data_IF_242985715793
#
_entry.id   IF_242985715793
#
_cell.length_a   1.000
_cell.length_b   1.000
_cell.length_c   1.000
_cell.angle_alpha   90.00
_cell.angle_beta   90.00
_cell.angle_gamma   90.00
#
_symmetry.space_group_name_H-M   'P 1'
#
loop_
_entity.id
_entity.type
_entity.pdbx_description
1 polymer ?
#
# COMPACT_ATOMS: atom_id res chain seq x y z
N UNK A 1 -21.18 -28.63 -33.31
CA UNK A 1 -22.13 -27.91 -32.33
C UNK A 1 -21.47 -26.98 -31.88
N UNK A 2 -21.99 -25.75 -32.00
CA UNK A 2 -21.44 -24.64 -31.65
C UNK A 2 -22.47 -23.67 -30.79
N UNK A 3 -23.07 -23.16 -29.78
CA UNK A 3 -24.21 -22.43 -29.00
C UNK A 3 -23.98 -21.09 -29.20
N UNK A 4 -25.26 -20.97 -29.34
CA UNK A 4 -25.66 -19.27 -29.93
C UNK A 4 -25.13 -18.46 -28.71
N UNK A 5 -24.84 -17.52 -29.04
CA UNK A 5 -24.52 -15.97 -28.46
C UNK A 5 -25.84 -15.23 -28.09
N UNK A 6 -25.91 -15.26 -26.90
CA UNK A 6 -27.15 -14.28 -26.03
C UNK A 6 -26.31 -12.92 -25.89
N UNK A 7 -27.07 -11.79 -26.61
CA UNK A 7 -26.85 -10.46 -25.87
C UNK A 7 -27.94 -10.24 -24.65
N UNK A 8 -27.29 -9.08 -23.70
CA UNK A 8 -27.94 -8.47 -22.55
C UNK A 8 -29.05 -7.45 -23.35
N UNK A 9 -30.43 -8.07 -23.67
CA UNK A 9 -31.73 -7.18 -23.71
C UNK A 9 -31.24 -6.54 -22.55
N UNK A 10 -31.09 -4.89 -22.53
CA UNK A 10 -31.66 -4.04 -22.03
C UNK A 10 -32.84 -3.36 -21.80
N UNK A 11 -34.30 -3.04 -20.96
CA UNK A 11 -35.62 -2.72 -20.91
C UNK A 11 -35.34 -1.29 -20.89
N UNK A 12 -35.75 -0.56 -21.96
CA UNK A 12 -36.19 0.63 -22.09
C UNK A 12 -37.65 0.79 -21.17
N UNK A 13 -36.88 2.16 -20.42
CA UNK A 13 -38.20 2.59 -19.58
C UNK A 13 -38.07 4.24 -20.04
N UNK A 14 -39.18 3.94 -20.64
CA UNK A 14 -39.89 5.37 -20.98
C UNK A 14 -41.25 5.69 -20.24
N UNK A 15 -41.10 6.39 -19.69
CA UNK A 15 -42.55 6.87 -18.48
C UNK A 15 -42.18 8.14 -17.72
N UNK A 16 -42.50 9.30 -18.39
CA UNK A 16 -43.12 10.46 -17.49
C UNK A 16 -44.30 10.87 -17.08
N UNK A 17 -44.62 10.98 -15.90
CA UNK A 17 -45.95 11.67 -15.73
C UNK A 17 -45.69 12.42 -14.83
N UNK A 18 -45.85 13.60 -14.65
CA UNK A 18 -46.01 15.05 -13.61
C UNK A 18 -47.22 14.19 -12.21
N UNK A 19 -47.03 14.77 -11.64
CA UNK A 19 -47.49 14.69 -10.45
C UNK A 19 -46.98 16.28 -9.28
N UNK A 20 -47.49 17.37 -9.27
CA UNK A 20 -47.06 17.93 -8.33
C UNK A 20 -47.72 18.14 -7.67
N UNK A 21 -47.02 17.83 -6.16
CA UNK A 21 -47.31 17.88 -4.37
C UNK A 21 -46.72 18.90 -3.57
N UNK A 22 -46.97 19.25 -2.54
CA UNK A 22 -46.44 20.31 -2.25
C UNK A 22 -45.38 19.86 -1.14
N UNK A 23 -44.94 21.10 -1.05
CA UNK A 23 -43.95 20.92 -0.15
C UNK A 23 -43.70 20.80 1.40
N UNK A 24 -44.04 20.07 1.95
CA UNK A 24 -44.24 20.54 3.73
C UNK A 24 -42.65 20.33 4.16
N UNK A 25 -42.33 21.69 4.64
CA UNK A 25 -40.93 21.82 5.15
C UNK A 25 -40.45 20.97 6.23
N UNK A 26 -40.18 19.35 6.05
CA UNK A 26 -39.56 18.23 7.32
C UNK A 26 -38.13 18.54 7.92
N UNK A 27 -38.35 18.51 9.30
CA UNK A 27 -37.55 18.86 10.10
C UNK A 27 -36.01 18.86 9.47
N UNK A 28 -35.11 19.38 9.14
CA UNK A 28 -33.69 19.33 9.63
C UNK A 28 -32.68 18.23 10.27
N UNK A 29 -32.75 17.18 10.06
CA UNK A 29 -31.61 16.07 10.76
C UNK A 29 -30.76 16.80 11.37
N UNK A 30 -30.85 16.78 13.05
CA UNK A 30 -29.84 16.98 14.26
C UNK A 30 -28.81 16.68 13.66
N UNK A 31 -27.33 17.45 13.54
CA UNK A 31 -26.23 17.77 13.15
C UNK A 31 -25.67 15.86 13.73
N UNK A 32 -25.74 15.21 13.35
CA UNK A 32 -24.43 13.91 13.71
C UNK A 32 -23.09 14.73 13.82
N UNK A 33 -22.85 14.92 15.18
CA UNK A 33 -21.71 15.23 15.64
C UNK A 33 -20.17 14.41 14.35
N UNK A 34 -19.79 15.41 14.00
CA UNK A 34 -18.40 15.06 12.91
C UNK A 34 -17.20 13.81 14.24
N UNK A 35 -17.52 12.68 14.32
CA UNK A 35 -16.55 11.72 14.99
C UNK A 35 -15.00 12.52 15.22
N UNK A 36 -14.78 12.79 16.36
CA UNK A 36 -13.63 13.54 16.01
C UNK A 36 -12.79 13.02 15.04
N UNK A 37 -11.75 13.68 14.04
CA UNK A 37 -10.93 13.63 13.64
C UNK A 37 -9.79 12.94 14.21
N UNK A 38 -10.01 11.74 14.12
CA UNK A 38 -8.51 10.67 14.38
C UNK A 38 -7.33 10.91 13.87
N UNK A 39 -6.76 11.28 15.07
CA UNK A 39 -5.53 12.38 14.95
C UNK A 39 -4.53 11.21 14.25
N UNK A 40 -4.06 11.43 12.97
CA UNK A 40 -2.84 10.72 12.32
C UNK A 40 -1.81 9.96 13.03
N UNK A 41 -1.43 9.04 13.48
CA UNK A 41 -0.22 8.86 14.21
C UNK A 41 1.08 10.08 13.26
N UNK A 42 1.33 10.92 13.65
CA UNK A 42 2.53 11.43 13.02
C UNK A 42 3.75 11.10 13.55
N UNK A 43 4.77 10.32 12.52
CA UNK A 43 5.83 9.74 12.93
C UNK A 43 7.09 10.62 12.81
N UNK A 44 7.75 11.26 13.85
CA UNK A 44 8.90 11.97 14.02
C UNK A 44 10.00 11.34 13.69
N UNK A 45 10.29 11.52 12.19
CA UNK A 45 11.54 11.00 11.48
C UNK A 45 12.31 12.00 11.62
N UNK A 46 13.82 11.56 12.35
CA UNK A 46 14.93 12.94 12.74
C UNK A 46 15.75 13.16 11.10
N UNK A 47 16.13 14.24 10.95
CA UNK A 47 16.40 14.82 10.00
C UNK A 47 17.92 14.25 9.87
N UNK A 48 19.19 14.28 10.91
CA UNK A 48 20.24 13.33 10.69
C UNK A 48 19.85 11.63 11.35
N UNK A 49 19.15 11.37 10.77
CA UNK A 49 18.72 9.68 10.82
C UNK A 49 20.42 8.49 10.43
N UNK A 50 20.23 7.97 12.05
CA UNK A 50 21.02 6.81 11.73
C UNK A 50 20.63 5.85 11.84
N UNK A 51 21.31 4.50 11.51
CA UNK A 51 21.13 2.89 12.02
C UNK A 51 20.53 2.71 13.26
N UNK A 52 21.48 2.97 14.41
CA UNK A 52 21.35 2.75 15.43
C UNK A 52 20.42 3.73 16.27
N UNK A 53 20.09 4.99 15.73
CA UNK A 53 18.66 5.69 15.85
C UNK A 53 17.88 4.77 15.91
N UNK A 54 17.47 3.99 14.51
CA UNK A 54 15.99 3.14 14.24
C UNK A 54 16.26 1.92 14.66
N UNK A 55 17.51 1.55 15.31
CA UNK A 55 17.08 0.14 16.16
C UNK A 55 16.90 0.51 17.68
N UNK A 56 17.34 2.05 18.34
CA UNK A 56 16.96 2.28 19.43
C UNK A 56 15.29 2.82 19.59
N UNK A 57 14.45 2.91 18.62
CA UNK A 57 13.20 3.38 18.44
C UNK A 57 12.20 2.54 17.88
N UNK A 58 11.57 1.39 18.78
CA UNK A 58 10.70 0.26 18.07
C UNK A 58 10.15 1.06 17.44
N UNK A 59 9.61 2.38 17.02
CA UNK A 59 8.23 2.79 16.69
C UNK A 59 8.94 2.69 14.83
N UNK A 60 10.15 3.84 15.01
CA UNK A 60 10.56 4.02 13.86
C UNK A 60 11.09 2.83 13.06
N UNK A 61 11.90 1.91 13.92
CA UNK A 61 12.13 0.60 13.30
C UNK A 61 11.40 -0.10 13.05
N UNK A 62 9.28 -0.05 13.62
CA UNK A 62 8.39 -0.40 12.71
C UNK A 62 8.45 0.16 11.34
N UNK A 63 8.41 1.47 11.17
CA UNK A 63 8.06 1.80 10.25
C UNK A 63 8.80 1.93 8.95
N UNK A 64 10.33 2.22 9.24
CA UNK A 64 10.95 1.71 8.50
C UNK A 64 10.68 -0.21 8.23
N UNK A 65 10.64 -1.12 8.23
CA UNK A 65 9.80 -2.54 8.48
C UNK A 65 8.93 -2.23 7.02
N UNK A 66 7.87 -1.63 7.72
CA UNK A 66 6.48 -1.37 6.79
C UNK A 66 6.67 -0.97 5.71
N UNK A 67 8.14 -0.25 5.55
CA UNK A 67 8.53 0.57 4.26
C UNK A 67 9.03 -0.16 3.66
N UNK A 68 9.92 -1.04 3.93
CA UNK A 68 10.57 -2.18 3.26
C UNK A 68 9.99 -2.96 2.47
N UNK A 69 8.66 -3.71 3.42
CA UNK A 69 7.78 -4.73 2.83
C UNK A 69 6.95 -3.73 2.01
N UNK A 70 6.45 -2.94 1.94
CA UNK A 70 5.35 -2.04 0.78
C UNK A 70 6.37 -2.48 -0.34
N UNK A 71 7.35 -1.68 -0.46
CA UNK A 71 8.40 -0.84 -1.11
C UNK A 71 9.08 -2.40 -2.34
N UNK A 72 8.66 -3.30 -1.19
CA UNK A 72 9.77 -4.77 -2.16
C UNK A 72 8.36 -5.41 -3.23
N UNK A 73 7.24 -4.66 -2.84
CA UNK A 73 5.84 -4.78 -4.21
C UNK A 73 6.29 -4.06 -5.70
N UNK A 74 5.45 -4.94 -6.55
CA UNK A 74 5.56 -3.43 -7.87
C UNK A 74 4.58 -2.43 -7.12
N UNK A 75 5.20 -1.79 -8.05
CA UNK A 75 4.10 -0.25 -8.21
C UNK A 75 2.57 -0.51 -8.74
N UNK A 76 1.97 -1.51 -8.55
CA UNK A 76 0.27 -2.01 -9.00
C UNK A 76 0.24 -3.14 -8.19
N UNK A 77 1.19 -4.00 -7.46
CA UNK A 77 0.66 -4.76 -6.72
C UNK A 77 -0.56 -4.82 -6.04
N UNK A 78 -1.53 -6.00 -5.83
CA UNK A 78 -2.62 -5.78 -5.27
C UNK A 78 -2.31 -6.42 -3.76
N UNK A 79 -2.30 -5.53 -2.61
CA UNK A 79 -1.92 -6.03 -1.61
C UNK A 79 -3.74 -6.17 -0.24
N UNK A 80 -3.10 -7.59 0.70
CA UNK A 80 -4.47 -7.68 1.65
C UNK A 80 -4.12 -7.10 2.73
N UNK A 81 -2.90 -6.96 3.47
CA UNK A 81 -2.62 -6.07 4.37
C UNK A 81 -2.55 -4.48 3.96
N UNK A 82 -2.62 -4.06 5.41
CA UNK A 82 -2.07 -2.52 5.51
C UNK A 82 -0.98 -2.31 6.55
N UNK A 83 -0.16 -1.54 7.20
CA UNK A 83 0.23 -1.02 7.69
C UNK A 83 -0.87 -0.22 8.61
N UNK A 84 -0.51 -0.24 10.05
CA UNK A 84 -1.48 0.43 11.16
C UNK A 84 -2.11 1.98 11.01
N UNK A 85 -0.84 2.25 10.00
CA UNK A 85 -0.84 3.55 10.17
C UNK A 85 -1.54 4.68 8.84
N UNK A 86 -1.74 3.81 7.80
CA UNK A 86 -2.54 3.94 6.67
C UNK A 86 -3.94 4.32 7.60
N UNK A 87 -5.18 4.90 7.63
CA UNK A 87 -5.97 5.09 7.76
C UNK A 87 -7.04 4.06 6.93
N UNK A 88 -7.78 3.25 7.64
CA UNK A 88 -8.16 2.83 6.99
C UNK A 88 -9.85 2.82 6.38
N UNK A 89 -10.23 3.30 5.26
CA UNK A 89 -11.61 3.92 4.83
C UNK A 89 -12.63 3.08 5.48
N UNK A 90 -13.65 3.58 6.06
CA UNK A 90 -14.61 3.14 6.98
C UNK A 90 -15.44 1.84 6.17
N UNK A 91 -15.29 1.49 4.98
CA UNK A 91 -16.41 0.72 3.79
C UNK A 91 -14.78 -0.47 3.17
N UNK A 92 -13.61 -0.19 3.33
CA UNK A 92 -12.81 -1.44 2.80
C UNK A 92 -12.35 -2.83 3.32
N UNK A 93 -13.53 -3.64 2.77
CA UNK A 93 -13.10 -4.92 3.67
C UNK A 93 -12.17 -5.47 2.12
N UNK A 94 -11.53 -4.75 1.23
CA UNK A 94 -11.38 -4.84 0.14
C UNK A 94 -9.71 -4.79 -0.18
N UNK A 95 -9.09 -5.69 -0.96
CA UNK A 95 -7.59 -5.02 -1.71
C UNK A 95 -7.77 -3.99 -1.87
N UNK A 96 -6.31 -3.84 -2.01
CA UNK A 96 -5.86 -2.30 -2.51
C UNK A 96 -4.57 -2.31 -3.51
N UNK A 97 -4.47 -1.11 -4.06
CA UNK A 97 -2.72 -1.20 -5.04
C UNK A 97 -2.54 -0.03 -4.78
N UNK A 98 -1.10 -0.35 -4.69
CA UNK A 98 -0.10 0.40 -4.35
C UNK A 98 0.28 0.67 -5.02
N UNK A 99 0.72 2.18 -4.74
CA UNK A 99 0.86 2.98 -5.74
C UNK A 99 1.82 4.37 -5.42
N UNK A 100 2.97 4.55 -6.18
CA UNK A 100 4.02 5.71 -6.31
C UNK A 100 3.70 7.09 -5.82
N UNK A 101 3.68 7.80 -5.33
CA UNK A 101 3.82 9.02 -5.73
C UNK A 101 4.60 9.26 -7.08
N UNK A 102 4.25 10.97 -7.49
CA UNK A 102 4.61 11.34 -8.57
C UNK A 102 6.32 11.94 -8.63
N UNK A 103 7.03 11.92 -7.37
CA UNK A 103 8.32 12.16 -7.17
C UNK A 103 8.82 11.05 -7.22
N UNK A 104 8.19 9.49 -6.84
CA UNK A 104 9.19 8.25 -6.45
C UNK A 104 8.88 7.54 -7.74
N UNK A 105 10.08 6.48 -7.74
CA UNK A 105 10.15 5.29 -8.54
C UNK A 105 10.03 4.08 -8.13
N UNK A 106 10.09 2.97 -8.91
CA UNK A 106 10.32 1.70 -8.11
C UNK A 106 11.47 1.37 -9.03
N UNK A 107 12.63 1.03 -8.23
CA UNK A 107 13.76 0.45 -8.69
C UNK A 107 14.31 -0.94 -7.90
N UNK A 108 14.71 -1.65 -9.16
CA UNK A 108 15.03 -3.17 -8.73
C UNK A 108 16.37 -3.07 -8.46
N UNK A 109 16.18 -3.67 -7.04
CA UNK A 109 17.62 -3.94 -6.36
C UNK A 109 18.63 -5.44 -7.05
N UNK A 110 20.05 -5.21 -6.58
CA UNK A 110 20.35 -6.21 -7.27
C UNK A 110 19.88 -7.47 -6.64
N UNK A 111 20.23 -8.48 -8.12
CA UNK A 111 20.10 -10.05 -7.92
C UNK A 111 20.45 -11.11 -8.10
N UNK A 112 20.65 -11.60 -7.79
CA UNK A 112 20.98 -13.39 -8.84
C UNK A 112 20.69 -13.72 -9.35
N UNK A 113 21.52 -14.43 -10.32
CA UNK A 113 20.94 -14.62 -11.56
C UNK A 113 19.67 -15.35 -11.94
N UNK A 114 19.03 -16.19 -10.73
CA UNK A 114 18.03 -17.03 -10.70
C UNK A 114 17.15 -16.75 -9.53
N UNK A 115 17.01 -15.59 -8.78
CA UNK A 115 16.17 -15.01 -7.37
C UNK A 115 15.51 -14.31 -8.68
N UNK A 116 14.09 -14.22 -7.96
CA UNK A 116 12.85 -13.27 -8.04
C UNK A 116 13.35 -11.94 -7.74
N UNK A 117 13.12 -11.46 -8.65
CA UNK A 117 13.55 -9.52 -8.80
C UNK A 117 12.73 -8.86 -7.23
N UNK A 118 13.46 -8.47 -6.42
CA UNK A 118 13.15 -7.03 -5.25
C UNK A 118 13.53 -6.36 -5.86
N UNK A 119 12.25 -5.30 -5.38
CA UNK A 119 11.97 -3.90 -5.55
C UNK A 119 12.25 -2.96 -4.38
N UNK A 120 12.45 -2.05 -4.97
CA UNK A 120 12.51 -0.64 -3.65
C UNK A 120 12.25 0.41 -4.47
N UNK A 121 11.90 1.52 -3.57
CA UNK A 121 11.82 3.14 -4.01
C UNK A 121 13.38 4.08 -3.71
N UNK A 122 13.17 4.89 -4.88
CA UNK A 122 13.76 6.15 -4.67
C UNK A 122 13.10 7.35 -5.14
N UNK A 123 13.85 8.06 -4.93
CA UNK A 123 13.10 9.80 -5.83
C UNK A 123 13.66 9.43 -7.58
N UNK A 124 12.53 10.03 -7.94
CA UNK A 124 13.01 10.09 -9.54
C UNK A 124 14.56 10.86 -9.83
N UNK A 125 14.98 10.56 -10.95
CA UNK A 125 16.13 11.29 -11.22
C UNK A 125 16.25 12.14 -12.56
N UNK A 126 16.97 12.30 -13.23
CA UNK A 126 17.02 13.08 -14.96
C UNK A 126 17.45 12.03 -15.65
N UNK A 127 15.78 11.32 -16.98
CA UNK A 127 16.41 10.57 -17.63
C UNK A 127 15.47 9.16 -17.05
N UNK A 128 14.51 9.19 -15.87
CA UNK A 128 13.80 8.10 -15.43
C UNK A 128 12.55 8.49 -16.34
N UNK A 129 11.80 7.55 -16.71
CA UNK A 129 10.55 6.96 -17.35
C UNK A 129 9.37 8.04 -16.76
N UNK A 130 8.62 8.55 -17.01
CA UNK A 130 7.09 9.38 -16.66
C UNK A 130 6.48 8.88 -15.96
N UNK A 131 5.75 9.29 -14.43
CA UNK A 131 4.75 7.79 -13.96
C UNK A 131 3.75 7.50 -14.97
N UNK A 132 2.87 6.54 -15.16
CA UNK A 132 1.96 5.63 -15.82
C UNK A 132 0.86 6.09 -15.25
N UNK A 133 0.96 5.57 -14.00
CA UNK A 133 -0.79 5.77 -14.09
C UNK A 133 -1.03 6.93 -13.18
N UNK A 134 -0.46 7.48 -11.71
CA UNK A 134 -0.90 8.87 -11.00
C UNK A 134 0.10 9.80 -11.47
N UNK A 135 -0.60 10.46 -13.01
CA UNK A 135 0.09 11.81 -13.99
C UNK A 135 0.18 13.03 -12.86
N UNK A 136 -0.50 12.88 -12.31
CA UNK A 136 -0.79 14.78 -11.81
C UNK A 136 -0.83 14.52 -10.19
N UNK A 137 -0.30 15.34 -9.36
CA UNK A 137 -1.20 15.69 -7.81
C UNK A 137 -2.03 15.63 -7.38
N UNK A 138 -3.71 15.98 -8.39
CA UNK A 138 -4.49 15.65 -7.86
C UNK A 138 -5.12 14.14 -8.09
N UNK A 139 -4.36 13.70 -8.90
CA UNK A 139 -4.56 12.22 -8.86
C UNK A 139 -4.07 11.35 -7.90
N UNK A 140 -3.21 11.87 -7.75
CA UNK A 140 -2.11 11.07 -6.38
C UNK A 140 -3.49 11.42 -5.11
N UNK A 141 -4.03 12.73 -5.23
CA UNK A 141 -4.80 13.02 -3.99
C UNK A 141 -6.24 12.46 -3.69
N UNK A 142 -6.44 12.53 -5.14
CA UNK A 142 -8.14 11.35 -5.01
C UNK A 142 -7.53 10.15 -4.70
N UNK A 143 -6.50 9.30 -5.33
CA UNK A 143 -5.62 7.55 -4.56
C UNK A 143 -5.62 7.98 -3.24
N UNK A 144 -5.05 8.76 -2.77
CA UNK A 144 -4.92 8.97 -1.28
C UNK A 144 -6.14 9.04 -0.68
N UNK A 145 -7.36 9.67 -1.03
CA UNK A 145 -9.02 9.80 -0.61
C UNK A 145 -9.09 8.28 -0.53
N UNK A 146 -9.49 8.22 -1.85
CA UNK A 146 -10.12 6.67 -2.20
C UNK A 146 -9.52 5.65 -1.12
N UNK A 147 -8.15 5.36 -1.02
CA UNK A 147 -7.51 3.73 -0.17
C UNK A 147 -7.06 4.26 0.84
N UNK A 148 -7.25 5.83 1.52
CA UNK A 148 -6.85 5.98 3.12
C UNK A 148 -5.37 5.87 2.94
N UNK A 149 -4.66 6.06 2.06
CA UNK A 149 -2.97 6.37 1.92
C UNK A 149 -3.16 7.90 2.61
N UNK A 150 -2.04 7.91 3.85
CA UNK A 150 -1.21 9.16 3.87
C UNK A 150 -0.79 10.24 2.47
N UNK A 151 -0.89 11.18 2.53
CA UNK A 151 -0.08 11.75 1.55
C UNK A 151 0.45 12.06 0.83
N UNK A 152 1.40 12.15 2.48
CA UNK A 152 2.75 12.77 2.45
C UNK A 152 3.51 10.81 2.57
N UNK A 153 2.96 9.82 2.20
CA UNK A 153 3.50 8.48 2.14
C UNK A 153 4.64 8.66 0.96
N UNK A 154 5.80 7.91 1.29
CA UNK A 154 7.26 8.44 0.78
C UNK A 154 7.79 9.74 0.28
N UNK A 155 7.32 10.58 1.21
CA UNK A 155 7.96 11.64 1.76
C UNK A 155 9.40 11.73 1.62
N UNK A 156 10.37 12.78 1.76
CA UNK A 156 11.92 12.32 1.85
C UNK A 156 12.58 11.96 3.09
N UNK A 157 11.70 11.85 4.40
CA UNK A 157 12.04 11.61 5.12
C UNK A 157 11.56 9.94 5.37
N UNK A 158 10.79 9.24 4.62
CA UNK A 158 10.29 7.93 4.54
C UNK A 158 11.18 7.25 3.53
N UNK A 159 11.62 7.67 2.59
CA UNK A 159 12.29 7.51 1.52
C UNK A 159 14.02 7.81 2.33
N UNK A 160 14.71 8.35 3.08
CA UNK A 160 15.83 8.22 3.63
C UNK A 160 15.85 6.99 5.01
N UNK A 161 14.81 7.02 5.47
CA UNK A 161 14.13 5.92 6.35
C UNK A 161 14.48 4.59 5.91
N UNK A 162 13.49 4.76 4.39
CA UNK A 162 13.90 3.07 4.04
C UNK A 162 15.38 2.84 3.20
N UNK A 163 15.90 4.10 2.62
CA UNK A 163 17.08 3.84 2.18
C UNK A 163 18.43 3.35 2.96
N UNK A 164 18.06 3.77 4.47
CA UNK A 164 18.99 3.22 5.49
C UNK A 164 18.30 2.03 5.83
N UNK A 165 17.96 1.53 5.80
CA UNK A 165 17.56 -0.13 6.38
C UNK A 165 17.77 -0.94 4.57
N UNK A 166 18.37 -0.41 3.45
CA UNK A 166 18.86 -1.58 2.99
C UNK A 166 19.96 -1.94 3.37
N UNK A 167 20.24 -3.54 3.08
CA UNK A 167 21.60 -3.68 3.78
C UNK A 167 22.69 -3.53 2.53
N UNK A 168 24.17 -3.08 3.15
CA UNK A 168 25.09 -2.60 2.02
C UNK A 168 26.13 -3.03 2.34
N UNK A 169 26.94 -3.50 1.44
CA UNK A 169 28.10 -4.38 1.58
C UNK A 169 29.72 -2.44 2.00
N UNK A 170 30.70 -2.85 1.98
CA UNK A 170 31.69 -2.26 2.76
C UNK A 170 32.21 -1.34 1.70
N UNK A 171 32.02 -1.29 0.21
CA UNK A 171 32.08 -0.43 -0.52
C UNK A 171 30.90 0.58 -0.49
N UNK A 172 30.18 0.34 0.39
CA UNK A 172 28.57 1.38 0.09
C UNK A 172 27.34 1.02 -0.79
N UNK A 173 27.98 -0.04 -1.66
CA UNK A 173 26.86 -0.47 -2.88
C UNK A 173 25.43 -1.08 -1.94
N UNK A 174 24.27 -1.39 -2.57
CA UNK A 174 23.46 -2.18 -1.79
C UNK A 174 23.47 -3.32 -2.09
N UNK A 175 23.32 -4.77 -1.14
CA UNK A 175 23.53 -5.74 -1.06
C UNK A 175 22.35 -6.74 -2.22
N UNK A 176 22.87 -7.69 -2.70
CA UNK A 176 21.47 -8.29 -3.14
C UNK A 176 20.47 -9.04 -1.86
N UNK A 177 19.32 -8.81 -1.89
CA UNK A 177 18.79 -9.18 -0.79
C UNK A 177 18.86 -10.72 -0.62
N UNK A 178 18.42 -11.09 0.79
CA UNK A 178 18.55 -12.50 0.54
C UNK A 178 17.50 -13.48 0.10
N UNK A 179 17.58 -14.40 -0.43
CA UNK A 179 16.61 -15.33 -0.87
C UNK A 179 15.97 -15.76 0.11
N UNK A 180 16.06 -15.86 1.22
CA UNK A 180 14.84 -16.03 2.14
C UNK A 180 15.66 -15.87 4.40
N UNK A 181 14.28 -15.24 4.98
CA UNK A 181 13.25 -15.18 4.57
C UNK A 181 12.74 -13.56 3.59
N UNK A 182 12.28 -13.65 2.51
CA UNK A 182 11.76 -12.23 2.39
C UNK A 182 10.70 -11.72 3.51
N UNK A 183 11.02 -10.49 3.58
CA UNK A 183 9.89 -9.82 4.00
C UNK A 183 8.44 -10.22 4.24
N UNK A 184 7.81 -11.23 4.55
CA UNK A 184 6.53 -11.45 4.70
C UNK A 184 5.34 -10.11 4.50
N UNK A 185 4.02 -10.16 3.66
CA UNK A 185 3.13 -9.60 3.86
C UNK A 185 2.93 -10.17 5.17
N UNK A 186 2.28 -8.95 5.90
CA UNK A 186 1.71 -9.51 7.66
C UNK A 186 0.60 -9.98 7.50
N UNK A 187 0.40 -11.33 7.95
CA UNK A 187 -0.82 -12.23 8.07
C UNK A 187 -1.60 -10.77 8.02
N UNK A 188 -3.02 -10.82 7.39
CA UNK A 188 -4.37 -10.07 8.44
C UNK A 188 -4.81 -11.03 9.69
N UNK A 189 -4.64 -9.95 10.73
CA UNK A 189 -5.41 -10.19 11.93
C UNK A 189 -6.82 -10.75 11.86
N UNK A 190 -6.76 -11.87 11.67
CA UNK A 190 -8.24 -12.95 11.08
C UNK A 190 -8.25 -13.99 10.49
N UNK A 191 -7.32 -14.29 9.87
CA UNK A 191 -6.88 -15.23 8.19
C UNK A 191 -5.36 -15.98 8.61
N UNK A 192 -5.94 -16.74 9.52
CA UNK A 192 -4.95 -18.07 9.85
C UNK A 192 -3.78 -18.12 9.99
N UNK A 193 -2.96 -19.25 10.68
CA UNK A 193 -2.12 -19.80 11.73
C UNK A 193 -0.72 -19.30 10.70
N UNK A 194 0.39 -18.42 11.54
CA UNK A 194 1.50 -18.21 10.69
C UNK A 194 2.33 -19.20 10.14
N UNK A 195 2.93 -19.18 8.88
CA UNK A 195 3.86 -20.14 8.30
C UNK A 195 5.01 -20.83 9.06
N UNK A 196 5.85 -20.31 10.36
CA UNK A 196 6.11 -20.89 11.23
C UNK A 196 5.46 -21.16 12.69
N UNK A 197 4.31 -21.38 12.71
CA UNK A 197 3.40 -22.40 13.13
C UNK A 197 3.99 -23.93 13.55
N UNK A 198 4.29 -24.19 14.51
CA UNK A 198 4.96 -25.73 14.53
C UNK A 198 3.70 -26.88 13.82
N UNK A 199 2.77 -26.67 14.25
CA UNK A 199 1.68 -27.31 13.53
C UNK A 199 1.35 -27.28 12.71
N UNK A 200 1.58 -26.39 11.44
CA UNK A 200 1.23 -26.07 9.74
C UNK A 200 2.71 -27.01 9.34
N UNK A 201 3.91 -27.26 10.09
CA UNK A 201 5.12 -27.87 9.13
C UNK A 201 4.86 -29.45 8.66
N UNK A 202 3.91 -29.98 9.04
CA UNK A 202 3.65 -30.95 8.36
C UNK A 202 2.64 -31.10 7.32
N UNK A 203 2.23 -29.65 6.77
CA UNK A 203 1.60 -29.64 5.18
C UNK A 203 2.29 -28.73 4.30
N UNK A 204 3.55 -28.37 4.97
CA UNK A 204 4.72 -27.95 4.09
C UNK A 204 4.83 -28.60 2.98
N UNK A 205 5.32 -28.27 1.61
CA UNK A 205 6.39 -29.00 0.51
C UNK A 205 7.57 -29.11 0.83
N UNK A 206 7.80 -30.62 0.32
CA UNK A 206 8.68 -31.99 1.34
C UNK A 206 9.91 -30.88 1.16
N UNK A 207 9.85 -29.66 0.11
CA UNK A 207 11.32 -28.80 0.82
C UNK A 207 11.80 -28.32 1.72
N UNK A 208 10.99 -28.64 2.42
CA UNK A 208 10.83 -27.29 4.04
C UNK A 208 10.84 -28.73 5.16
N UNK A 209 11.28 -29.86 5.17
CA UNK A 209 11.49 -31.22 6.10
C UNK A 209 12.78 -30.84 5.91
#
# INVERSE_FOLDING_TARGET
NTRPYSFPTTPESSGFSDVSECFTVADVPLGLSEPPAQQRPTFHIPQNLTQSMVEADPRLKRLQQDLLNLTSFNDNSTLRWRPSWFIEPKSSSRFWTLHNPLHVVTELLPQHHLGEPVMTRRFRRPGDAPPVYLKDWKAWKRYCDLYGVPYDFLCEDQVRLLRLGLPRREDGMICVPPSWPLYPEPQPFSESNYILDPDTYYSLPRKFH
#
